data_IF_094807292568
#
_entry.id   IF_094807292568
#
_cell.length_a   1.000
_cell.length_b   1.000
_cell.length_c   1.000
_cell.angle_alpha   90.00
_cell.angle_beta   90.00
_cell.angle_gamma   90.00
#
_symmetry.space_group_name_H-M   'P 1'
#
loop_
_entity.id
_entity.type
_entity.pdbx_description
1 polymer ?
#
# COMPACT_ATOMS: atom_id res chain seq x y z
N UNK A 1 -1.03 -10.74 14.09
CA UNK A 1 0.47 -9.78 14.77
C UNK A 1 -0.24 -8.58 15.81
N UNK A 2 0.39 -7.90 16.34
CA UNK A 2 -0.29 -6.83 17.29
C UNK A 2 -0.90 -5.83 15.84
N UNK A 3 -0.69 -5.33 14.87
CA UNK A 3 -1.37 -4.20 14.35
C UNK A 3 -0.38 -3.12 14.02
N UNK A 4 -0.76 -2.40 13.17
CA UNK A 4 0.40 -0.99 13.12
C UNK A 4 -0.72 0.29 14.13
N UNK A 5 -0.43 0.75 14.56
CA UNK A 5 -1.28 2.19 15.55
C UNK A 5 -2.19 2.80 14.34
N UNK A 6 -3.31 2.75 15.12
CA UNK A 6 -4.08 4.07 13.99
C UNK A 6 -3.42 5.08 13.44
N UNK A 7 -2.75 5.67 14.38
CA UNK A 7 -2.12 6.88 14.64
C UNK A 7 -0.88 7.24 13.73
N UNK A 8 -0.30 6.02 12.43
CA UNK A 8 0.66 5.55 11.78
C UNK A 8 -0.32 5.51 10.20
N UNK A 9 -1.05 5.63 10.44
CA UNK A 9 -2.24 5.03 9.58
C UNK A 9 -2.59 6.15 8.40
N UNK A 10 -2.35 7.48 8.74
CA UNK A 10 -3.26 8.66 8.19
C UNK A 10 -3.09 9.13 7.03
N UNK A 11 -3.53 9.56 6.00
CA UNK A 11 -3.58 10.05 4.85
C UNK A 11 -2.65 10.44 4.23
N UNK A 12 -1.57 11.03 5.14
CA UNK A 12 -0.17 11.24 5.18
C UNK A 12 0.80 9.89 6.05
N UNK A 13 1.24 9.52 5.52
CA UNK A 13 1.76 8.35 6.50
C UNK A 13 3.14 8.63 6.76
N UNK A 14 3.57 8.38 8.22
CA UNK A 14 4.40 9.72 8.89
C UNK A 14 5.74 8.64 9.11
N UNK A 15 5.71 7.19 8.68
CA UNK A 15 7.13 6.82 8.50
C UNK A 15 7.21 7.06 7.16
N UNK A 16 8.85 6.65 7.35
CA UNK A 16 9.60 6.67 6.02
C UNK A 16 9.15 5.62 5.00
N UNK A 17 9.34 4.58 5.55
CA UNK A 17 9.22 3.11 4.83
C UNK A 17 7.56 2.88 4.53
N UNK A 18 6.32 3.65 5.17
CA UNK A 18 4.67 4.26 4.35
C UNK A 18 5.19 4.78 3.92
N UNK A 19 5.78 5.70 3.66
CA UNK A 19 5.74 7.01 2.58
C UNK A 19 6.76 6.60 1.39
N UNK A 20 7.48 5.51 1.53
CA UNK A 20 8.33 4.84 0.49
C UNK A 20 7.62 3.77 -0.14
N UNK A 21 6.65 2.95 -0.06
CA UNK A 21 5.34 2.18 0.01
C UNK A 21 4.65 2.35 -0.72
N UNK A 22 3.86 3.45 -0.73
CA UNK A 22 2.76 4.46 -0.60
C UNK A 22 3.38 5.37 -2.08
N UNK A 23 4.59 6.02 -2.27
CA UNK A 23 4.89 6.13 -3.37
C UNK A 23 5.12 5.50 -4.35
N UNK A 24 5.44 4.20 -4.22
CA UNK A 24 6.03 3.14 -4.98
C UNK A 24 4.13 2.46 -5.62
N UNK A 25 3.23 2.23 -4.77
CA UNK A 25 1.91 1.89 -5.34
C UNK A 25 1.46 3.07 -6.21
N UNK A 26 1.48 4.23 -5.94
CA UNK A 26 1.42 5.56 -6.83
C UNK A 26 1.91 5.62 -8.02
N UNK A 27 2.96 5.37 -8.18
CA UNK A 27 4.12 5.40 -9.27
C UNK A 27 3.89 4.18 -10.41
N UNK A 28 2.94 3.29 -10.00
CA UNK A 28 2.18 1.71 -10.66
C UNK A 28 0.91 1.86 -11.03
N UNK A 29 0.24 3.38 -10.40
CA UNK A 29 -1.52 3.92 -10.83
C UNK A 29 -1.95 2.87 -9.44
N UNK A 30 -1.50 2.51 -9.10
CA UNK A 30 -2.21 1.50 -7.50
C UNK A 30 -3.20 2.22 -6.42
N UNK A 31 -3.47 2.16 -6.47
CA UNK A 31 -4.25 2.13 -5.14
C UNK A 31 -3.88 1.25 -3.60
N UNK A 32 -3.39 1.90 -2.22
CA UNK A 32 -3.48 1.16 -1.15
C UNK A 32 -4.36 0.88 -0.22
N UNK A 33 -4.97 0.70 0.33
CA UNK A 33 -5.60 0.79 1.83
C UNK A 33 -4.72 -0.33 3.07
N UNK A 34 -4.98 0.29 4.32
CA UNK A 34 -5.05 -0.22 5.43
C UNK A 34 -6.10 -0.06 6.29
N UNK A 35 -6.03 -1.75 7.08
CA UNK A 35 -7.23 -1.71 7.50
C UNK A 35 -6.45 -2.84 8.95
N UNK A 36 -7.09 -1.74 10.05
CA UNK A 36 -6.64 -2.64 11.56
C UNK A 36 -7.92 -3.51 12.17
N UNK A 37 -7.96 -5.01 11.99
CA UNK A 37 -8.99 -5.51 12.97
C UNK A 37 -7.83 -6.51 14.26
N UNK A 38 -8.14 -7.89 13.64
CA UNK A 38 -6.93 -8.68 14.31
C UNK A 38 -5.40 -8.40 14.35
N UNK A 39 -4.98 -7.09 13.41
CA UNK A 39 -4.02 -7.14 13.13
C UNK A 39 -3.53 -5.96 12.15
N UNK A 40 -2.81 -6.28 11.23
CA UNK A 40 -3.15 -5.44 10.00
C UNK A 40 -3.00 -6.25 8.51
N UNK A 41 -4.16 -5.38 7.79
CA UNK A 41 -4.11 -6.20 6.41
C UNK A 41 -3.64 -4.54 5.59
N UNK A 42 -2.98 -4.95 4.56
CA UNK A 42 -2.68 -3.81 3.65
C UNK A 42 -3.60 -4.46 2.13
N UNK A 43 -4.19 -3.94 1.80
CA UNK A 43 -4.96 -4.32 0.55
C UNK A 43 -4.18 -3.32 -0.56
N UNK A 44 -3.86 -4.30 -1.92
CA UNK A 44 -3.33 -3.15 -2.77
C UNK A 44 -3.93 -3.38 -4.48
N UNK A 45 -4.22 -2.67 -4.94
CA UNK A 45 -5.09 -2.71 -5.86
C UNK A 45 -4.55 -2.04 -7.23
N UNK A 46 -3.92 -2.84 -8.66
CA UNK A 46 -3.53 -2.40 -9.53
C UNK A 46 -4.15 -2.62 -10.80
N UNK A 47 -3.80 -1.34 -11.99
CA UNK A 47 -4.34 -2.01 -13.22
C UNK A 47 -4.14 -2.93 -13.92
N UNK A 48 -4.25 -4.23 -14.46
CA UNK A 48 -3.67 -5.60 -14.79
C UNK A 48 -2.86 -4.44 -16.23
N UNK A 49 -1.86 -4.42 -16.42
CA UNK A 49 -1.07 -4.37 -17.35
C UNK A 49 -1.18 -5.26 -18.48
N UNK A 50 -1.13 -5.11 -19.66
CA UNK A 50 -1.62 -6.46 -20.72
C UNK A 50 -0.05 -6.72 -21.43
N UNK A 51 0.26 -7.77 -21.04
CA UNK A 51 1.37 -8.13 -21.00
C UNK A 51 2.26 -8.19 -22.58
N UNK A 52 2.87 -7.44 -22.73
CA UNK A 52 3.38 -7.71 -24.39
C UNK A 52 4.58 -8.93 -24.29
N UNK A 53 4.30 -9.99 -25.05
CA UNK A 53 5.16 -11.22 -24.75
C UNK A 53 6.42 -10.57 -24.87
N UNK A 54 7.33 -11.17 -24.50
CA UNK A 54 9.24 -10.69 -24.42
C UNK A 54 9.87 -11.45 -25.41
N UNK A 55 9.78 -11.02 -26.40
CA UNK A 55 10.82 -12.04 -27.52
C UNK A 55 11.95 -11.90 -27.33
#
# INVERSE_FOLDING_TARGET
GVGIPETEITESPKTLGLQLVKSLVNQLNGTMTITIKKGTMVEMLFKEVKYKERI
#
